data_IF_947344085261
#
_entry.id   IF_947344085261
#
_cell.length_a   1.000
_cell.length_b   1.000
_cell.length_c   1.000
_cell.angle_alpha   90.00
_cell.angle_beta   90.00
_cell.angle_gamma   90.00
#
_symmetry.space_group_name_H-M   'P 1'
#
loop_
_entity.id
_entity.type
_entity.pdbx_description
1 polymer ?
#
# COMPACT_ATOMS: atom_id res chain seq x y z
N UNK A 1 22.21 -15.34 -26.96
CA UNK A 1 20.71 -14.43 -27.00
C UNK A 1 20.94 -13.07 -27.40
N UNK A 2 20.03 -12.42 -28.75
CA UNK A 2 20.59 -10.94 -28.97
C UNK A 2 18.97 -10.74 -29.37
N UNK A 3 18.81 -9.51 -28.36
CA UNK A 3 17.52 -8.92 -28.39
C UNK A 3 17.55 -7.26 -28.60
N UNK A 4 16.61 -6.24 -29.20
CA UNK A 4 16.65 -5.04 -29.28
C UNK A 4 15.49 -4.76 -28.21
N UNK A 5 15.69 -3.96 -27.85
CA UNK A 5 14.12 -2.66 -27.00
C UNK A 5 14.90 -0.86 -26.61
N UNK A 6 13.53 -0.64 -26.44
CA UNK A 6 13.28 1.05 -26.07
C UNK A 6 14.06 1.17 -24.71
N UNK A 7 15.43 1.82 -24.18
CA UNK A 7 15.60 2.48 -22.93
C UNK A 7 14.33 2.81 -22.23
N UNK A 8 13.99 3.75 -22.61
CA UNK A 8 12.76 4.28 -21.76
C UNK A 8 11.77 3.56 -21.40
N UNK A 9 11.16 2.40 -22.33
CA UNK A 9 10.29 1.36 -22.05
C UNK A 9 10.48 0.09 -21.43
N UNK A 10 11.68 -0.36 -21.26
CA UNK A 10 12.46 -1.03 -20.41
C UNK A 10 12.80 -0.42 -19.15
N UNK A 11 13.22 0.54 -18.99
CA UNK A 11 13.35 1.60 -17.66
C UNK A 11 12.05 1.68 -17.12
N UNK A 12 11.38 2.08 -17.32
CA UNK A 12 9.55 1.97 -16.95
C UNK A 12 9.19 0.97 -16.15
N UNK A 13 9.00 -0.65 -16.99
CA UNK A 13 8.54 -1.40 -16.67
C UNK A 13 9.63 -1.70 -15.12
N UNK A 14 10.74 -1.69 -15.69
CA UNK A 14 12.01 -2.10 -14.16
C UNK A 14 11.19 -1.59 -13.04
N UNK A 15 10.78 -0.37 -13.18
CA UNK A 15 10.87 0.69 -12.10
C UNK A 15 9.50 -0.20 -11.57
N UNK A 16 8.25 -0.40 -12.08
CA UNK A 16 7.19 -0.87 -11.25
C UNK A 16 7.70 -2.14 -10.77
N UNK A 17 9.02 -3.33 -10.77
CA UNK A 17 9.13 -3.97 -10.34
C UNK A 17 10.15 -4.61 -9.38
N UNK A 18 11.43 -2.89 -9.20
CA UNK A 18 12.11 -2.86 -8.95
C UNK A 18 12.23 -2.92 -7.06
N UNK A 19 11.43 -2.18 -7.03
CA UNK A 19 10.79 -2.79 -5.54
C UNK A 19 10.47 -3.51 -4.39
N UNK A 20 11.03 -5.06 -5.42
CA UNK A 20 10.89 -6.46 -4.87
C UNK A 20 11.62 -6.61 -4.00
N UNK A 21 12.93 -6.13 -5.30
CA UNK A 21 14.42 -6.29 -4.95
C UNK A 21 15.15 -5.66 -3.68
N UNK A 22 15.40 -6.41 -2.67
CA UNK A 22 16.14 -5.97 -1.25
C UNK A 22 17.79 -6.19 -1.49
N UNK A 23 18.29 -5.02 -0.99
CA UNK A 23 19.45 -4.82 -0.99
C UNK A 23 20.17 -5.87 0.32
N UNK A 24 21.14 -6.51 -0.19
CA UNK A 24 21.93 -7.29 1.12
C UNK A 24 20.86 -8.76 1.72
N UNK A 25 20.62 -9.32 0.60
CA UNK A 25 19.86 -10.36 0.72
C UNK A 25 20.93 -11.46 1.05
N UNK A 26 20.52 -12.76 1.96
CA UNK A 26 21.18 -14.15 1.95
C UNK A 26 21.64 -14.82 0.11
N UNK A 27 20.76 -14.30 0.03
CA UNK A 27 20.89 -14.84 -1.93
C UNK A 27 21.24 -14.03 -3.21
N UNK A 28 22.08 -13.99 -3.43
CA UNK A 28 22.67 -12.61 -4.22
C UNK A 28 21.75 -12.64 -5.62
N UNK A 29 21.23 -13.41 -5.88
CA UNK A 29 20.72 -13.62 -7.29
C UNK A 29 19.12 -13.01 -7.18
N UNK A 30 18.64 -12.87 -5.74
CA UNK A 30 17.75 -12.19 -5.75
C UNK A 30 18.00 -10.43 -5.91
N UNK A 31 19.13 -10.31 -5.67
CA UNK A 31 19.16 -9.14 -6.48
C UNK A 31 19.59 -8.66 -7.96
N UNK A 32 18.67 -9.47 -8.54
CA UNK A 32 18.76 -9.71 -10.24
C UNK A 32 17.76 -10.15 -10.45
N UNK A 33 17.58 -9.05 -12.07
CA UNK A 33 16.38 -9.13 -12.58
C UNK A 33 16.10 -10.58 -13.69
N UNK A 34 15.18 -11.65 -13.64
CA UNK A 34 15.64 -12.74 -14.79
C UNK A 34 14.39 -12.14 -15.69
N UNK A 35 15.90 -12.09 -16.97
CA UNK A 35 15.35 -11.65 -18.04
C UNK A 35 14.81 -13.02 -19.06
N UNK A 36 14.01 -13.38 -19.56
CA UNK A 36 13.33 -14.46 -20.24
C UNK A 36 12.75 -13.62 -21.66
N UNK A 37 13.78 -14.27 -22.68
CA UNK A 37 12.76 -13.95 -24.27
C UNK A 37 12.71 -15.03 -25.03
N UNK A 38 10.96 -14.73 -25.09
CA UNK A 38 10.49 -15.90 -26.10
C UNK A 38 10.13 -15.27 -27.22
N UNK A 39 10.57 -15.64 -28.44
CA UNK A 39 10.13 -15.10 -29.57
C UNK A 39 10.33 -13.47 -29.18
N UNK A 40 9.08 -12.65 -29.79
CA UNK A 40 9.34 -11.14 -29.90
C UNK A 40 8.66 -10.78 -28.40
N UNK A 41 9.04 -11.43 -27.43
CA UNK A 41 8.49 -10.46 -26.09
C UNK A 41 9.66 -10.96 -25.32
N UNK A 42 9.89 -10.13 -24.20
CA UNK A 42 10.56 -9.96 -23.14
C UNK A 42 9.89 -10.08 -22.01
N UNK A 43 9.67 -11.15 -21.04
CA UNK A 43 9.16 -10.99 -19.60
C UNK A 43 10.58 -10.86 -18.58
N UNK A 44 10.73 -9.70 -17.94
CA UNK A 44 11.18 -9.66 -16.78
C UNK A 44 10.62 -10.18 -15.54
N UNK A 45 11.34 -10.70 -14.78
CA UNK A 45 10.73 -11.06 -13.28
C UNK A 45 12.01 -10.74 -11.96
N UNK A 46 11.17 -10.17 -11.18
CA UNK A 46 12.02 -9.26 -9.67
C UNK A 46 10.73 -10.77 -8.52
N UNK A 47 11.86 -10.97 -7.63
CA UNK A 47 11.33 -11.63 -6.39
C UNK A 47 12.35 -11.25 -5.35
N UNK A 48 11.44 -11.59 -4.06
CA UNK A 48 12.67 -11.48 -2.78
C UNK A 48 12.16 -13.01 -2.21
N UNK A 49 11.34 -13.82 -2.57
CA UNK A 49 10.67 -15.04 -2.52
C UNK A 49 9.64 -14.96 -1.82
N UNK A 50 8.84 -14.03 -1.28
CA UNK A 50 7.74 -14.46 -0.41
C UNK A 50 6.65 -13.21 -1.86
N UNK A 51 7.34 -12.27 -2.48
CA UNK A 51 6.82 -11.65 -3.59
C UNK A 51 7.06 -11.56 -4.99
N UNK A 52 6.48 -12.24 -5.75
CA UNK A 52 7.26 -12.13 -7.22
C UNK A 52 6.23 -11.38 -8.19
N UNK A 53 7.49 -10.35 -8.72
CA UNK A 53 6.69 -9.65 -10.05
C UNK A 53 7.13 -9.93 -11.76
N UNK A 54 6.14 -9.90 -12.36
CA UNK A 54 6.49 -9.92 -13.80
C UNK A 54 6.10 -8.55 -14.89
N UNK A 55 6.88 -8.52 -15.31
CA UNK A 55 6.40 -7.10 -16.57
C UNK A 55 6.69 -8.17 -18.01
N UNK A 56 5.44 -7.42 -19.24
CA UNK A 56 6.10 -8.36 -20.52
C UNK A 56 6.19 -6.72 -21.15
N UNK A 57 7.25 -7.26 -22.06
CA UNK A 57 7.47 -5.90 -23.48
C UNK A 57 7.72 -6.41 -24.69
N UNK A 58 7.05 -5.87 -25.54
CA UNK A 58 7.35 -6.51 -26.90
C UNK A 58 8.87 -5.79 -27.60
N UNK A 59 9.72 -6.81 -28.15
CA UNK A 59 11.06 -6.65 -28.51
C UNK A 59 11.33 -7.00 -29.71
N UNK A 60 12.09 -6.75 -30.38
CA UNK A 60 12.76 -7.54 -31.62
C UNK A 60 14.17 -8.43 -31.14
N UNK A 61 13.77 -9.66 -31.25
CA UNK A 61 14.48 -10.88 -30.78
C UNK A 61 14.56 -11.84 -31.84
N UNK A 62 15.82 -12.27 -32.03
CA UNK A 62 16.78 -13.36 -33.32
C UNK A 62 16.61 -14.72 -32.15
N UNK A 63 16.48 -14.40 -31.05
CA UNK A 63 17.02 -15.86 -30.08
C UNK A 63 15.98 -16.08 -29.21
N UNK A 64 15.69 -16.99 -28.97
CA UNK A 64 14.92 -17.04 -27.12
C UNK A 64 16.01 -17.52 -25.93
N UNK A 65 16.16 -17.31 -25.22
CA UNK A 65 16.49 -18.00 -23.76
C UNK A 65 16.67 -16.87 -22.63
N UNK A 66 17.25 -16.87 -21.74
CA UNK A 66 17.19 -16.68 -20.34
C UNK A 66 18.60 -16.19 -19.34
N UNK A 67 18.59 -14.89 -18.55
CA UNK A 67 19.85 -14.77 -18.19
C UNK A 67 19.21 -13.87 -16.78
N UNK A 68 19.98 -13.52 -15.85
CA UNK A 68 19.77 -13.27 -14.72
C UNK A 68 20.55 -11.94 -14.56
N UNK A 69 20.36 -10.80 -14.58
CA UNK A 69 21.31 -9.50 -14.51
C UNK A 69 20.95 -8.62 -13.56
N UNK A 70 22.33 -7.93 -13.06
CA UNK A 70 21.94 -7.26 -11.68
C UNK A 70 21.38 -6.05 -12.05
N UNK A 71 20.34 -5.81 -10.96
CA UNK A 71 19.35 -4.98 -11.43
C UNK A 71 19.92 -3.53 -10.78
N UNK A 72 20.70 -3.43 -9.95
CA UNK A 72 21.18 -2.15 -9.75
C UNK A 72 22.05 -1.64 -10.95
N UNK A 73 22.64 -2.12 -11.53
CA UNK A 73 24.23 -1.94 -12.31
C UNK A 73 22.84 -0.97 -13.70
N UNK A 74 21.86 -2.17 -13.92
CA UNK A 74 21.33 -2.27 -15.23
C UNK A 74 20.44 -1.07 -15.09
N UNK A 75 19.93 -1.00 -13.82
CA UNK A 75 18.96 0.63 -13.51
C UNK A 75 19.74 1.47 -13.34
N UNK A 76 20.83 1.56 -12.74
CA UNK A 76 21.32 3.16 -12.49
C UNK A 76 22.28 3.19 -14.20
N UNK A 77 22.47 2.41 -15.22
CA UNK A 77 22.61 2.71 -16.08
C UNK A 77 21.43 3.47 -17.34
N UNK A 78 20.81 2.51 -17.04
CA UNK A 78 19.38 2.98 -17.94
C UNK A 78 18.98 4.67 -17.63
N UNK A 79 18.40 5.14 -16.38
CA UNK A 79 18.60 6.42 -15.52
C UNK A 79 19.41 7.47 -16.56
N UNK A 80 20.67 7.05 -16.92
CA UNK A 80 21.80 7.74 -17.54
C UNK A 80 21.60 7.77 -18.95
N UNK A 81 20.69 6.70 -19.77
CA UNK A 81 20.65 6.95 -21.16
C UNK A 81 19.80 7.30 -22.12
N UNK A 82 20.04 8.18 -22.55
CA UNK A 82 18.95 8.90 -23.14
C UNK A 82 17.57 7.79 -24.11
N UNK A 83 16.68 8.29 -24.25
CA UNK A 83 15.74 7.04 -25.05
C UNK A 83 16.39 6.77 -26.73
N UNK A 84 16.26 5.72 -26.32
CA UNK A 84 17.03 5.00 -27.78
C UNK A 84 16.84 3.51 -27.59
N UNK A 85 17.05 3.18 -28.76
CA UNK A 85 17.25 1.69 -29.12
C UNK A 85 18.28 0.78 -28.72
N UNK A 86 18.56 -0.28 -27.56
CA UNK A 86 19.77 -0.78 -26.61
C UNK A 86 19.78 -2.05 -27.53
N UNK A 87 20.39 -2.66 -27.92
CA UNK A 87 20.88 -3.73 -28.50
C UNK A 87 21.61 -4.70 -27.58
N UNK A 88 20.72 -5.76 -26.72
CA UNK A 88 21.42 -6.96 -25.60
C UNK A 88 21.84 -8.04 -26.35
N UNK A 89 23.06 -8.08 -26.13
CA UNK A 89 24.09 -9.47 -26.49
C UNK A 89 24.51 -10.38 -25.25
N UNK A 90 23.71 -11.13 -25.23
CA UNK A 90 24.49 -12.04 -24.13
C UNK A 90 25.39 -14.06 -24.35
N UNK A 91 26.36 -13.72 -24.01
CA UNK A 91 27.25 -15.26 -24.49
C UNK A 91 26.50 -16.44 -23.59
N UNK A 92 27.33 -17.39 -24.07
CA UNK A 92 27.09 -18.75 -23.26
C UNK A 92 27.25 -19.21 -21.96
N UNK A 93 28.26 -17.71 -21.77
CA UNK A 93 28.64 -17.52 -20.25
C UNK A 93 28.36 -16.44 -19.74
N UNK A 94 27.10 -16.18 -19.95
CA UNK A 94 26.03 -14.95 -19.50
C UNK A 94 26.82 -13.58 -19.21
N UNK A 95 27.94 -13.39 -19.89
CA UNK A 95 28.45 -12.10 -20.16
C UNK A 95 27.65 -10.88 -21.33
N UNK A 96 26.94 -9.98 -20.52
CA UNK A 96 26.23 -9.36 -21.25
C UNK A 96 26.33 -8.17 -21.61
N UNK A 97 26.71 -7.62 -23.03
CA UNK A 97 27.06 -6.32 -23.54
C UNK A 97 25.85 -5.67 -24.14
N UNK A 98 25.62 -4.45 -23.69
CA UNK A 98 24.78 -3.75 -23.99
C UNK A 98 25.10 -2.34 -24.56
N UNK A 99 24.46 -2.84 -26.05
CA UNK A 99 25.32 -1.48 -27.09
C UNK A 99 24.17 -0.65 -27.44
N UNK A 100 24.72 0.81 -27.27
CA UNK A 100 23.66 1.96 -27.13
C UNK A 100 24.37 2.55 -28.47
N UNK A 101 23.65 3.72 -29.05
CA UNK A 101 24.45 4.78 -30.28
C UNK A 101 25.54 4.95 -29.82
N UNK A 102 26.13 5.63 -28.54
CA UNK A 102 27.29 6.40 -28.21
C UNK A 102 28.07 5.20 -27.21
N UNK A 103 27.73 3.79 -27.20
CA UNK A 103 28.49 3.46 -26.10
C UNK A 103 28.19 2.10 -26.09
N UNK A 104 29.42 1.18 -25.22
CA UNK A 104 28.92 -0.38 -25.06
C UNK A 104 29.59 -0.39 -23.86
N UNK A 105 28.95 -1.58 -22.79
CA UNK A 105 28.64 -1.28 -21.51
C UNK A 105 28.18 -3.09 -21.18
N UNK A 106 29.36 -3.68 -20.59
CA UNK A 106 29.45 -4.85 -20.26
C UNK A 106 29.35 -5.30 -18.64
N UNK A 107 28.43 -6.75 -18.61
CA UNK A 107 28.17 -6.98 -17.13
C UNK A 107 28.14 -8.05 -17.56
N UNK A 108 28.63 -8.78 -16.08
CA UNK A 108 28.25 -10.28 -16.04
C UNK A 108 26.79 -10.41 -15.52
N UNK A 109 26.01 -11.12 -16.14
CA UNK A 109 24.69 -12.09 -15.46
C UNK A 109 24.91 -13.69 -14.62
N UNK A 110 24.36 -13.57 -14.50
CA UNK A 110 23.75 -14.89 -13.61
C UNK A 110 23.12 -15.81 -14.34
N UNK A 111 23.40 -17.69 -14.01
CA UNK A 111 22.62 -18.85 -14.08
C UNK A 111 20.74 -18.39 -14.03
N UNK A 112 20.41 -18.32 -15.05
CA UNK A 112 18.67 -18.47 -14.94
C UNK A 112 18.22 -19.32 -13.98
N UNK A 113 18.65 -20.96 -14.26
CA UNK A 113 18.49 -22.23 -13.69
C UNK A 113 18.74 -22.17 -11.73
N UNK A 114 19.36 -21.37 -11.50
CA UNK A 114 19.34 -20.40 -9.61
C UNK A 114 18.24 -19.56 -9.98
N UNK A 115 17.66 -19.28 -10.52
CA UNK A 115 16.94 -18.45 -10.08
C UNK A 115 15.52 -18.90 -9.53
N UNK A 116 14.65 -18.63 -8.33
CA UNK A 116 13.58 -19.01 -7.76
C UNK A 116 12.62 -19.22 -8.79
N UNK A 117 11.66 -20.12 -8.48
CA UNK A 117 10.31 -20.40 -9.55
C UNK A 117 9.49 -19.74 -8.78
N UNK A 118 8.41 -19.11 -9.93
CA UNK A 118 7.13 -18.33 -9.03
C UNK A 118 6.10 -19.63 -8.85
N UNK A 119 5.66 -19.22 -8.19
CA UNK A 119 4.08 -20.12 -7.54
C UNK A 119 3.17 -20.15 -8.90
N UNK A 120 2.19 -21.40 -8.96
CA UNK A 120 1.55 -21.58 -9.76
C UNK A 120 -0.10 -20.92 -9.40
N UNK A 121 -0.49 -20.33 -9.91
CA UNK A 121 -2.35 -20.02 -9.68
C UNK A 121 -3.16 -21.58 -9.90
N UNK A 122 -2.98 -22.39 -9.14
CA UNK A 122 -3.65 -23.66 -9.33
C UNK A 122 -4.49 -23.46 -7.78
N UNK A 123 -5.76 -24.54 -8.43
CA UNK A 123 -6.99 -24.16 -7.33
C UNK A 123 -7.92 -22.68 -6.69
N UNK A 124 -7.28 -21.93 -7.85
CA UNK A 124 -7.92 -20.67 -7.49
C UNK A 124 -9.02 -20.15 -7.47
N UNK A 125 -9.14 -19.54 -6.25
CA UNK A 125 -11.11 -18.65 -6.59
C UNK A 125 -10.67 -17.50 -7.12
N UNK A 126 -11.06 -16.43 -8.46
CA UNK A 126 -10.93 -15.40 -8.73
C UNK A 126 -11.71 -14.77 -8.74
N UNK A 127 -11.96 -13.07 -8.83
CA UNK A 127 -12.80 -12.27 -9.09
C UNK A 127 -12.11 -11.06 -9.85
N UNK A 128 -12.96 -10.31 -10.33
CA UNK A 128 -12.46 -9.13 -11.42
C UNK A 128 -13.10 -7.67 -10.53
N UNK A 129 -12.42 -6.54 -10.47
CA UNK A 129 -12.68 -5.14 -9.95
C UNK A 129 -11.72 -4.22 -11.10
N UNK A 130 -12.59 -3.20 -11.09
CA UNK A 130 -11.30 -1.73 -11.31
C UNK A 130 -10.28 -1.52 -10.56
N UNK A 131 -9.19 -1.50 -11.52
CA UNK A 131 -7.45 -0.90 -10.96
C UNK A 131 -8.09 0.28 -10.04
N UNK A 132 -8.70 1.39 -10.56
CA UNK A 132 -9.16 2.23 -9.44
C UNK A 132 -9.63 2.17 -7.73
N UNK A 133 -10.41 0.88 -8.12
CA UNK A 133 -11.06 0.65 -6.62
C UNK A 133 -10.22 -0.68 -5.98
N UNK A 134 -9.09 -1.50 -6.88
CA UNK A 134 -7.77 -1.63 -5.76
C UNK A 134 -7.10 -0.74 -4.84
N UNK A 135 -6.85 0.51 -6.04
CA UNK A 135 -5.45 1.48 -5.63
C UNK A 135 -5.71 2.18 -4.37
N UNK A 136 -7.29 2.63 -4.24
CA UNK A 136 -7.90 3.70 -3.40
C UNK A 136 -8.11 2.16 -2.29
N UNK A 137 -8.79 1.11 -2.51
CA UNK A 137 -8.51 0.33 -0.68
C UNK A 137 -7.51 -0.15 -0.74
N UNK A 138 -6.37 0.28 -1.28
CA UNK A 138 -4.78 -0.44 -0.65
C UNK A 138 -4.43 1.35 0.39
N UNK A 139 -4.82 2.23 -0.67
CA UNK A 139 -4.63 3.55 0.19
C UNK A 139 -5.06 3.58 1.35
N UNK A 140 -6.80 3.50 1.11
CA UNK A 140 -7.55 4.01 2.29
C UNK A 140 -7.07 2.78 3.49
N UNK A 141 -6.38 1.49 2.91
CA UNK A 141 -6.21 1.28 4.25
C UNK A 141 -4.45 0.85 5.10
N UNK A 142 -4.20 0.56 4.55
CA UNK A 142 -2.43 0.50 4.18
C UNK A 142 -1.63 1.05 5.14
N UNK A 143 -2.03 2.39 5.87
CA UNK A 143 -1.67 2.82 6.50
C UNK A 143 -1.74 2.60 7.81
N UNK A 144 -2.78 1.84 8.20
CA UNK A 144 -3.17 1.31 9.17
C UNK A 144 -2.65 0.45 10.26
N UNK A 145 -1.75 -0.61 9.18
CA UNK A 145 -1.23 -1.72 9.18
C UNK A 145 0.21 -1.69 10.07
N UNK A 146 0.50 -2.27 11.07
CA UNK A 146 1.50 -2.45 12.28
C UNK A 146 2.57 -2.59 11.36
N UNK A 147 3.41 -2.46 12.25
CA UNK A 147 5.19 -2.71 11.71
C UNK A 147 5.67 -4.10 13.35
N UNK A 148 4.73 -4.42 13.92
CA UNK A 148 5.15 -5.02 14.73
C UNK A 148 5.03 -6.80 14.36
N UNK A 149 6.54 -7.32 13.78
CA UNK A 149 6.26 -8.66 13.57
C UNK A 149 5.50 -9.27 14.58
N UNK A 150 5.49 -9.36 15.58
CA UNK A 150 4.95 -10.33 17.08
C UNK A 150 3.20 -10.57 17.02
N UNK A 151 2.70 -9.35 15.90
CA UNK A 151 1.61 -9.68 15.80
C UNK A 151 1.20 -9.66 14.30
N UNK A 152 1.56 -10.69 13.41
CA UNK A 152 1.51 -10.86 11.84
C UNK A 152 0.59 -10.27 11.65
N UNK A 153 -0.86 -10.93 11.95
CA UNK A 153 -1.95 -10.42 11.67
C UNK A 153 -1.97 -9.73 11.27
N UNK A 154 -1.86 -8.62 12.14
CA UNK A 154 -1.75 -6.87 11.67
C UNK A 154 -0.79 -6.37 10.88
N UNK A 155 -0.01 -7.03 10.69
CA UNK A 155 1.03 -6.39 9.73
C UNK A 155 0.64 -6.39 8.19
N UNK A 156 -0.66 -6.51 8.06
CA UNK A 156 -0.82 -6.69 5.95
C UNK A 156 -2.75 -5.95 6.57
N UNK A 157 -3.14 -6.28 5.17
CA UNK A 157 -4.13 -5.57 4.98
C UNK A 157 -5.11 -7.15 4.97
N UNK A 158 -6.05 -7.41 5.69
CA UNK A 158 -7.48 -8.18 5.64
C UNK A 158 -8.54 -7.85 4.82
N UNK A 159 -8.47 -9.16 3.48
CA UNK A 159 -9.71 -8.89 2.60
C UNK A 159 -10.41 -9.86 3.07
N UNK A 160 -11.67 -9.60 3.17
CA UNK A 160 -13.23 -9.96 3.87
C UNK A 160 -14.09 -9.81 2.43
N UNK A 161 -14.36 -11.10 2.20
CA UNK A 161 -14.84 -11.17 0.23
C UNK A 161 -16.44 -11.69 0.64
N UNK A 162 -17.30 -11.49 0.38
CA UNK A 162 -18.89 -12.17 0.76
C UNK A 162 -19.91 -11.29 -0.85
N UNK A 163 -20.66 -11.82 -0.68
CA UNK A 163 -21.82 -11.69 -1.73
C UNK A 163 -22.16 -9.83 -2.00
N UNK A 164 -21.85 -8.92 -0.59
CA UNK A 164 -22.32 -7.99 -0.18
C UNK A 164 -21.22 -6.80 -0.43
N UNK A 165 -20.11 -7.55 -1.28
CA UNK A 165 -18.91 -6.68 -1.18
C UNK A 165 -17.44 -7.23 -0.55
N UNK A 166 -16.85 -6.34 -1.29
CA UNK A 166 -14.96 -6.58 -0.83
C UNK A 166 -15.17 -5.53 0.49
N UNK A 167 -14.48 -6.24 1.29
CA UNK A 167 -14.05 -5.60 2.89
C UNK A 167 -12.71 -5.55 2.97
N UNK A 168 -11.76 -4.36 2.92
CA UNK A 168 -10.31 -4.41 3.37
C UNK A 168 -10.34 -3.95 4.73
N UNK A 169 -9.91 -4.36 5.85
CA UNK A 169 -9.58 -3.81 6.91
C UNK A 169 -8.30 -4.33 7.33
N UNK A 170 -7.43 -2.77 8.25
CA UNK A 170 -6.55 -2.69 8.90
C UNK A 170 -6.02 -2.30 10.11
N UNK A 171 -5.49 -2.77 10.98
CA UNK A 171 -5.05 -1.99 12.37
C UNK A 171 -3.69 -2.06 12.90
N UNK A 172 -3.45 -1.23 13.92
CA UNK A 172 -2.29 -1.09 14.66
C UNK A 172 -2.54 -1.71 15.88
N UNK A 173 -4.17 -1.85 16.64
CA UNK A 173 -4.25 -2.01 17.85
C UNK A 173 -5.16 -0.75 18.50
N UNK A 174 -4.45 0.67 17.81
CA UNK A 174 -4.41 1.93 18.14
C UNK A 174 -5.27 2.76 17.12
N UNK A 175 -5.35 1.95 16.18
CA UNK A 175 -6.61 2.81 15.10
C UNK A 175 -6.88 1.09 14.80
N UNK A 176 -8.13 1.28 13.44
CA UNK A 176 -8.85 0.50 12.82
C UNK A 176 -9.22 1.19 11.37
N UNK A 177 -8.78 0.95 10.29
CA UNK A 177 -9.70 1.18 9.43
C UNK A 177 -10.41 0.14 8.48
N UNK A 178 -11.80 0.54 8.03
CA UNK A 178 -12.26 -0.67 7.51
C UNK A 178 -12.77 0.27 6.03
N UNK A 179 -12.31 -0.16 5.07
CA UNK A 179 -13.27 -0.05 3.51
C UNK A 179 -14.20 -1.33 2.84
N UNK A 180 -15.39 -0.59 2.59
CA UNK A 180 -15.89 -1.40 2.18
C UNK A 180 -15.91 -1.17 0.35
N UNK A 181 -15.99 -2.31 -0.62
CA UNK A 181 -16.53 -1.82 -1.80
C UNK A 181 -17.92 -2.81 -2.26
N UNK A 182 -19.06 -2.19 -2.37
CA UNK A 182 -20.11 -2.80 -2.71
C UNK A 182 -20.54 -3.56 -3.75
N UNK A 183 -19.85 -2.93 -4.99
CA UNK A 183 -20.01 -3.60 -6.13
C UNK A 183 -18.97 -4.40 -6.60
N UNK A 184 -17.91 -4.99 -5.71
CA UNK A 184 -17.36 -6.64 -5.98
C UNK A 184 -17.90 -7.43 -5.23
N UNK A 185 -18.18 -8.25 -5.86
CA UNK A 185 -18.81 -9.63 -4.73
C UNK A 185 -17.88 -10.70 -5.39
N UNK A 186 -17.97 -11.76 -4.44
CA UNK A 186 -17.48 -13.24 -4.73
C UNK A 186 -18.54 -14.10 -4.06
N UNK A 187 -18.84 -14.91 -4.96
CA UNK A 187 -20.00 -15.48 -4.32
C UNK A 187 -19.55 -16.73 -3.31
N UNK A 188 -19.13 -16.80 -3.37
CA UNK A 188 -17.95 -17.79 -2.13
C UNK A 188 -17.69 -16.75 -1.15
N UNK A 189 -18.29 -16.65 -0.12
CA UNK A 189 -17.29 -15.69 1.00
C UNK A 189 -16.23 -16.90 1.48
N UNK A 190 -14.98 -15.30 1.34
CA UNK A 190 -13.71 -15.69 2.27
C UNK A 190 -12.96 -15.26 2.74
N UNK A 191 -11.49 -14.95 3.49
CA UNK A 191 -11.13 -14.09 3.61
C UNK A 191 -9.49 -14.46 3.74
N UNK A 192 -8.70 -13.25 3.68
CA UNK A 192 -6.99 -13.82 3.70
C UNK A 192 -6.29 -12.48 3.81
N UNK A 193 -5.77 -12.71 4.40
CA UNK A 193 -4.33 -11.52 4.75
C UNK A 193 -3.40 -11.08 3.19
N UNK A 194 -3.16 -9.88 3.29
CA UNK A 194 -2.21 -9.60 2.06
C UNK A 194 -1.08 -8.73 2.84
N UNK A 195 0.02 -9.49 2.74
CA UNK A 195 1.24 -8.60 3.05
C UNK A 195 1.58 -6.91 3.11
N UNK A 196 1.74 -6.16 3.59
CA UNK A 196 1.95 -5.03 3.30
C UNK A 196 3.22 -4.40 1.77
N UNK A 197 4.21 -5.17 1.83
CA UNK A 197 5.02 -4.99 0.87
C UNK A 197 3.98 -4.99 -0.40
N UNK A 198 3.52 -5.98 -0.72
CA UNK A 198 2.98 -6.44 -1.82
C UNK A 198 2.12 -5.31 -2.42
N UNK A 199 1.18 -5.09 -1.34
CA UNK A 199 0.33 -3.94 -1.47
C UNK A 199 0.85 -2.34 -2.04
N UNK A 200 2.04 -1.84 -1.13
CA UNK A 200 2.54 -0.86 -1.53
C UNK A 200 3.59 -1.27 -3.15
N UNK A 201 3.78 -2.02 -3.63
CA UNK A 201 4.17 -2.66 -5.08
C UNK A 201 2.96 -2.36 -5.71
N UNK A 202 1.82 -2.93 -5.50
CA UNK A 202 0.74 -2.70 -6.26
C UNK A 202 0.16 -1.53 -6.72
N UNK A 203 0.38 -0.65 -5.44
CA UNK A 203 -0.08 0.62 -5.59
C UNK A 203 0.77 1.94 -7.06
N UNK A 204 2.33 1.32 -6.81
CA UNK A 204 3.45 1.92 -8.18
C UNK A 204 2.90 1.40 -9.32
N UNK A 205 2.93 -0.09 -9.16
CA UNK A 205 2.78 -0.90 -10.81
C UNK A 205 1.17 -0.80 -11.43
N UNK A 206 0.19 -0.69 -10.77
CA UNK A 206 -1.08 -0.23 -11.28
C UNK A 206 -1.40 1.47 -11.46
N UNK A 207 -2.01 1.52 -12.29
CA UNK A 207 -2.54 2.92 -13.00
C UNK A 207 -4.04 2.47 -12.34
N UNK A 208 -4.19 3.96 -11.32
CA UNK A 208 -5.64 4.30 -10.76
C UNK A 208 -6.52 4.75 -12.22
N UNK A 209 -6.55 3.73 -12.73
CA UNK A 209 -8.02 3.76 -13.95
C UNK A 209 -8.76 3.04 -13.55
N UNK A 210 -9.89 2.54 -14.62
CA UNK A 210 -11.05 1.91 -14.82
C UNK A 210 -10.92 0.75 -15.30
N UNK A 211 -9.46 0.96 -15.84
CA UNK A 211 -8.81 -0.88 -16.49
C UNK A 211 -9.65 -1.85 -15.67
N UNK A 212 -10.13 -3.25 -16.31
CA UNK A 212 -10.17 -4.12 -15.06
C UNK A 212 -9.02 -5.09 -14.74
N UNK A 213 -9.12 -5.46 -13.66
CA UNK A 213 -7.89 -6.32 -12.83
C UNK A 213 -8.81 -7.31 -12.62
N UNK A 214 -7.86 -8.74 -12.81
CA UNK A 214 -8.21 -10.07 -12.15
C UNK A 214 -7.53 -10.08 -11.06
N UNK A 215 -8.04 -10.11 -9.51
CA UNK A 215 -7.95 -10.82 -8.77
C UNK A 215 -7.89 -12.38 -8.01
N UNK A 216 -6.89 -12.79 -7.89
CA UNK A 216 -7.15 -14.23 -7.70
C UNK A 216 -6.43 -14.94 -6.26
N UNK A 217 -7.02 -15.73 -5.65
CA UNK A 217 -6.27 -16.38 -4.12
C UNK A 217 -6.38 -18.07 -3.81
N UNK A 218 -5.86 -18.47 -3.92
CA UNK A 218 -5.69 -19.88 -3.20
C UNK A 218 -5.42 -19.86 -1.46
N UNK A 219 -5.02 -21.13 -0.65
CA UNK A 219 -4.85 -20.93 0.81
C UNK A 219 -3.25 -20.44 0.90
N UNK A 220 -2.85 -19.72 -0.05
CA UNK A 220 -1.28 -19.52 0.28
C UNK A 220 -0.54 -18.33 -0.70
N UNK A 221 -1.13 -17.90 -1.79
CA UNK A 221 -0.86 -17.21 -2.05
C UNK A 221 -1.89 -15.73 -2.64
N UNK A 222 -2.10 -14.91 -3.19
CA UNK A 222 -2.51 -13.88 -3.38
C UNK A 222 -1.95 -13.37 -5.13
N UNK A 223 -2.86 -13.38 -6.18
CA UNK A 223 -2.20 -13.21 -7.50
C UNK A 223 -2.81 -11.91 -8.27
N UNK A 224 -2.31 -11.20 -8.43
CA UNK A 224 -2.95 -10.17 -9.33
C UNK A 224 -2.94 -9.70 -10.68
N UNK A 225 -3.25 -9.73 -12.15
CA UNK A 225 -3.03 -9.61 -13.45
C UNK A 225 -3.70 -8.46 -14.17
N UNK A 226 -2.92 -7.38 -13.92
CA UNK A 226 -3.22 -6.20 -15.11
C UNK A 226 -2.33 -5.64 -16.18
N UNK A 227 -3.17 -6.39 -17.68
CA UNK A 227 -2.36 -5.93 -18.66
C UNK A 227 -0.95 -7.01 -18.60
N UNK A 228 0.21 -6.23 -19.16
CA UNK A 228 1.28 -7.01 -19.00
C UNK A 228 1.89 -7.22 -17.46
N UNK A 229 1.14 -6.33 -16.69
CA UNK A 229 1.69 -6.24 -14.95
C UNK A 229 1.17 -7.59 -14.14
N UNK A 230 2.19 -8.44 -13.72
CA UNK A 230 1.72 -10.02 -12.90
C UNK A 230 2.16 -9.64 -11.55
N UNK A 231 1.52 -9.64 -10.27
CA UNK A 231 1.97 -9.92 -8.94
C UNK A 231 1.53 -11.20 -8.22
N UNK A 232 2.48 -12.00 -7.78
CA UNK A 232 2.07 -13.14 -6.87
C UNK A 232 2.80 -12.64 -5.15
N UNK A 233 1.99 -13.01 -4.30
CA UNK A 233 2.73 -13.04 -2.97
C UNK A 233 2.10 -14.18 -2.14
N UNK A 234 2.85 -14.49 -0.88
CA UNK A 234 2.73 -15.42 -0.47
C UNK A 234 1.66 -14.36 0.81
N UNK A 235 0.90 -15.08 1.21
CA UNK A 235 -0.46 -14.22 2.16
C UNK A 235 0.36 -14.65 4.13
N UNK A 236 -0.24 -14.24 4.67
CA UNK A 236 -0.01 -13.86 6.08
C UNK A 236 -0.82 -15.32 6.49
N UNK A 237 0.02 -16.18 7.37
CA UNK A 237 -0.78 -17.40 7.29
C UNK A 237 -1.58 -17.00 8.92
N UNK A 238 -2.17 -16.58 9.45
CA UNK A 238 -2.50 -16.22 10.67
C UNK A 238 -4.09 -15.45 10.56
N UNK A 239 -4.54 -15.79 12.21
CA UNK A 239 -5.96 -15.38 12.37
C UNK A 239 -6.40 -13.90 12.29
N UNK A 240 -7.00 -13.20 11.45
CA UNK A 240 -7.31 -11.64 12.19
C UNK A 240 -8.08 -11.28 13.11
N UNK A 241 -8.07 -10.89 14.08
CA UNK A 241 -8.21 -10.33 15.44
C UNK A 241 -10.23 -10.22 14.55
N UNK A 242 -11.02 -10.53 15.55
CA UNK A 242 -12.45 -10.12 15.38
C UNK A 242 -12.62 -8.07 15.80
N UNK A 243 -12.28 -8.03 14.42
CA UNK A 243 -12.53 -6.48 14.54
C UNK A 243 -13.77 -5.37 14.69
N UNK A 244 -14.90 -6.66 14.17
CA UNK A 244 -15.86 -5.74 14.45
C UNK A 244 -16.52 -5.84 15.83
N UNK A 245 -16.21 -6.08 16.96
CA UNK A 245 -16.69 -6.11 18.47
C UNK A 245 -15.74 -4.68 19.06
N UNK A 246 -14.62 -4.46 18.15
CA UNK A 246 -14.25 -2.78 19.02
C UNK A 246 -14.70 -1.98 18.31
N UNK A 247 -15.49 -2.10 17.48
CA UNK A 247 -16.31 -0.83 16.57
C UNK A 247 -17.39 -0.21 17.15
N UNK A 248 -17.42 0.58 18.31
CA UNK A 248 -18.56 1.31 18.79
C UNK A 248 -19.96 1.53 17.89
N UNK A 249 -20.83 0.97 18.47
CA UNK A 249 -22.13 1.15 17.97
C UNK A 249 -22.84 2.26 18.95
N UNK A 250 -22.70 2.88 19.70
CA UNK A 250 -23.42 3.79 20.56
C UNK A 250 -22.33 5.06 20.83
N UNK A 251 -22.33 5.81 20.11
CA UNK A 251 -20.99 6.90 19.90
C UNK A 251 -22.12 8.07 19.56
N UNK A 252 -23.26 8.74 20.59
CA UNK A 252 -24.14 9.55 20.37
C UNK A 252 -23.65 10.99 19.91
N UNK A 253 -22.62 11.35 20.33
CA UNK A 253 -22.13 12.64 19.88
C UNK A 253 -21.44 13.08 18.41
N UNK A 254 -21.72 13.78 17.95
CA UNK A 254 -21.39 14.52 16.30
C UNK A 254 -21.09 15.38 16.37
N UNK A 255 -19.52 15.24 15.96
CA UNK A 255 -18.75 16.50 15.58
C UNK A 255 -17.99 16.91 14.27
N UNK A 256 -18.57 17.51 13.40
CA UNK A 256 -18.58 17.60 12.31
C UNK A 256 -17.59 19.02 11.78
N UNK A 257 -16.70 18.85 10.66
CA UNK A 257 -15.61 20.15 11.03
C UNK A 257 -15.27 19.99 9.01
N UNK A 258 -14.67 21.09 8.89
CA UNK A 258 -13.92 20.99 7.41
C UNK A 258 -12.73 19.93 7.91
N UNK A 259 -12.46 19.65 6.88
CA UNK A 259 -11.76 18.79 7.14
C UNK A 259 -9.83 19.21 6.82
N UNK A 260 -9.65 20.37 5.64
CA UNK A 260 -8.53 20.55 5.35
C UNK A 260 -8.14 21.54 6.50
N UNK A 261 -8.98 22.53 7.35
CA UNK A 261 -9.13 23.26 8.06
C UNK A 261 -8.20 22.33 9.63
N UNK A 262 -9.16 21.28 10.28
CA UNK A 262 -8.87 19.83 11.18
C UNK A 262 -7.46 19.36 10.46
N UNK A 263 -7.10 19.24 9.65
CA UNK A 263 -5.78 18.60 9.02
C UNK A 263 -4.52 19.21 9.61
N UNK A 264 -4.95 20.74 8.98
CA UNK A 264 -3.92 21.77 9.29
C UNK A 264 -3.47 22.34 10.91
N UNK A 265 -4.96 22.61 11.66
CA UNK A 265 -4.68 22.46 12.57
C UNK A 265 -4.05 21.49 13.65
N UNK A 266 -3.94 19.96 13.09
CA UNK A 266 -3.54 19.09 14.29
C UNK A 266 -2.07 19.35 13.53
N UNK A 267 -1.64 19.32 12.38
CA UNK A 267 -0.55 19.53 11.76
C UNK A 267 0.49 20.56 12.56
N UNK A 268 -0.44 21.93 12.50
CA UNK A 268 0.56 22.85 13.36
C UNK A 268 0.34 22.64 15.03
N UNK A 269 -0.49 22.37 15.45
CA UNK A 269 -0.17 21.81 17.16
C UNK A 269 0.25 20.81 17.42
N UNK A 270 0.20 19.74 16.80
CA UNK A 270 1.17 18.55 16.91
C UNK A 270 2.67 18.96 17.00
N UNK A 271 3.25 19.61 16.36
CA UNK A 271 4.59 20.18 16.13
C UNK A 271 5.01 20.17 17.93
N UNK A 272 4.31 21.05 18.86
CA UNK A 272 4.41 21.26 20.47
C UNK A 272 4.27 20.05 21.02
N UNK A 273 3.70 18.93 20.55
CA UNK A 273 3.18 17.35 21.06
C UNK A 273 4.47 16.56 21.73
N UNK A 274 4.73 16.02 22.63
CA UNK A 274 5.57 15.02 23.58
C UNK A 274 5.95 14.12 22.31
N UNK A 275 7.47 13.84 21.77
CA UNK A 275 7.43 13.06 20.67
C UNK A 275 7.03 11.78 21.02
N UNK A 276 6.96 10.93 21.51
CA UNK A 276 6.77 9.53 21.98
C UNK A 276 5.45 8.98 22.05
N UNK A 277 4.37 10.28 22.37
CA UNK A 277 3.11 10.13 22.41
C UNK A 277 2.23 10.65 21.28
N UNK A 278 2.81 11.81 20.58
CA UNK A 278 2.34 13.03 19.67
C UNK A 278 0.92 13.06 20.35
N UNK A 279 0.36 13.14 21.15
CA UNK A 279 -0.75 13.94 21.92
C UNK A 279 -1.33 15.31 21.65
N UNK A 280 -2.67 15.22 20.91
CA UNK A 280 -3.68 16.67 21.17
C UNK A 280 -4.57 16.27 21.71
N UNK A 281 -5.17 17.09 22.62
CA UNK A 281 -6.33 17.06 23.11
C UNK A 281 -7.20 18.09 22.27
N UNK A 282 -8.36 17.43 22.15
CA UNK A 282 -9.61 18.14 21.91
C UNK A 282 -10.68 18.20 22.89
N UNK A 283 -10.86 19.88 22.97
CA UNK A 283 -11.95 20.17 23.79
C UNK A 283 -13.24 20.85 23.20
N UNK A 284 -14.03 20.25 23.15
CA UNK A 284 -14.87 20.52 22.16
C UNK A 284 -16.55 21.25 23.11
N UNK A 285 -16.91 21.99 22.40
CA UNK A 285 -17.96 22.76 23.45
C UNK A 285 -18.71 23.82 22.26
N UNK A 286 -20.18 23.24 22.23
CA UNK A 286 -21.26 24.30 21.16
C UNK A 286 -20.77 24.33 19.95
N UNK A 287 -20.28 25.10 19.20
CA UNK A 287 -20.10 25.02 17.65
C UNK A 287 -18.34 25.63 18.03
N UNK A 288 -17.33 25.46 18.69
CA UNK A 288 -15.92 25.53 19.18
C UNK A 288 -15.41 24.14 19.30
N UNK A 289 -14.00 24.21 18.30
CA UNK A 289 -13.40 23.26 18.98
C UNK A 289 -11.78 23.89 18.82
N UNK A 290 -11.50 23.61 20.05
CA UNK A 290 -10.08 23.44 20.56
C UNK A 290 -9.25 22.55 20.69
N UNK A 291 -7.99 22.73 19.65
CA UNK A 291 -6.60 21.59 19.90
C UNK A 291 -6.02 22.11 21.13
N UNK A 292 -5.18 21.38 21.86
CA UNK A 292 -3.90 21.42 22.51
C UNK A 292 -3.21 20.29 22.35
N UNK A 293 -1.81 20.94 22.61
CA UNK A 293 -0.64 19.58 22.59
C UNK A 293 0.27 20.39 23.44
N UNK A 294 1.15 19.80 24.41
CA UNK A 294 1.85 20.50 25.22
C UNK A 294 3.04 19.32 25.20
N UNK A 295 4.14 19.91 25.85
CA UNK A 295 5.74 18.47 26.09
C UNK A 295 5.96 19.23 27.13
N UNK A 296 5.84 18.51 28.14
CA UNK A 296 6.66 19.19 30.04
C UNK A 296 7.66 19.29 29.58
N UNK A 297 8.84 18.31 29.27
CA UNK A 297 10.06 17.71 29.32
C UNK A 297 10.97 19.27 28.33
N UNK A 298 10.53 20.05 27.61
CA UNK A 298 10.96 20.88 26.54
C UNK A 298 10.16 22.49 26.85
N UNK A 299 8.75 22.09 27.77
CA UNK A 299 8.42 23.45 28.16
C UNK A 299 7.76 23.87 26.74
N UNK A 300 7.19 23.41 25.67
CA UNK A 300 6.61 23.27 24.86
C UNK A 300 4.79 23.62 24.86
N UNK A 301 4.43 24.44 23.88
CA UNK A 301 2.77 24.45 24.07
C UNK A 301 2.42 24.93 22.87
N UNK A 302 1.19 24.35 22.42
CA UNK A 302 0.19 24.80 21.33
C UNK A 302 -0.83 24.92 21.73
N UNK A 303 -1.79 25.76 20.86
CA UNK A 303 -3.16 25.68 20.89
C UNK A 303 -3.41 26.32 19.59
N UNK A 304 -4.69 25.89 19.16
CA UNK A 304 -5.89 26.59 18.01
C UNK A 304 -7.20 26.64 18.42
N UNK A 305 -7.76 27.38 17.92
CA UNK A 305 -9.25 27.42 17.77
C UNK A 305 -10.19 27.40 16.27
N UNK A 306 -11.36 26.39 15.98
CA UNK A 306 -11.98 26.47 14.96
C UNK A 306 -13.38 26.43 15.17
N UNK A 307 -13.88 26.60 14.14
CA UNK A 307 -15.27 26.74 14.16
C UNK A 307 -15.72 24.92 13.81
N UNK A 308 -17.02 24.62 14.62
CA UNK A 308 -17.26 23.14 13.91
C UNK A 308 -18.78 22.74 14.34
N UNK A 309 -19.31 22.08 14.09
CA UNK A 309 -20.65 21.65 14.30
C UNK A 309 -20.77 20.19 15.44
N UNK A 310 -21.04 20.60 16.70
CA UNK A 310 -21.49 19.47 17.71
C UNK A 310 -22.47 19.26 17.81
N UNK A 311 -23.24 18.41 18.43
CA UNK A 311 -24.62 17.93 19.07
C UNK A 311 -24.58 17.13 20.38
N UNK A 312 -23.18 17.12 21.15
CA UNK A 312 -22.76 16.96 22.16
C UNK A 312 -23.13 17.37 23.31
N UNK A 313 -23.02 16.97 24.05
CA UNK A 313 -22.50 17.60 25.83
C UNK A 313 -20.90 17.93 25.92
N UNK A 314 -20.15 18.92 26.57
CA UNK A 314 -18.84 19.54 27.02
C UNK A 314 -18.05 17.95 26.78
N UNK A 315 -17.41 18.03 25.99
CA UNK A 315 -15.87 16.67 25.71
C UNK A 315 -14.98 17.20 25.85
N UNK A 316 -13.32 16.22 26.81
CA UNK A 316 -12.38 17.10 26.87
C UNK A 316 -12.01 15.04 26.30
N UNK A 317 -10.89 14.89 24.74
CA UNK A 317 -10.44 13.87 24.51
C UNK A 317 -9.33 14.07 23.80
N UNK A 318 -8.49 13.11 24.34
CA UNK A 318 -7.07 13.06 23.28
C UNK A 318 -6.92 11.77 22.57
N UNK A 319 -5.93 12.12 21.47
CA UNK A 319 -5.52 11.14 20.23
C UNK A 319 -4.04 11.28 19.99
N UNK A 320 -3.42 10.85 19.75
CA UNK A 320 -2.10 11.02 18.57
C UNK A 320 -2.79 11.37 17.39
N UNK A 321 -1.79 12.28 17.27
CA UNK A 321 -2.29 13.24 16.03
C UNK A 321 -1.44 13.13 14.66
N UNK A 322 -0.71 12.27 14.40
CA UNK A 322 -0.42 11.50 13.92
C UNK A 322 -1.66 10.29 12.70
N UNK A 323 -2.34 9.64 13.64
CA UNK A 323 -3.07 8.69 13.41
C UNK A 323 -4.54 9.47 13.17
N UNK A 324 -4.91 10.80 13.37
CA UNK A 324 -5.75 11.75 12.64
C UNK A 324 -5.37 11.98 11.48
N UNK A 325 -4.05 12.95 11.32
CA UNK A 325 -3.69 13.42 10.22
C UNK A 325 -3.62 12.28 9.12
N UNK A 326 -3.06 11.28 9.22
CA UNK A 326 -3.01 10.15 8.05
C UNK A 326 -4.58 9.40 8.51
N UNK A 327 -5.86 9.55 8.64
CA UNK A 327 -6.95 9.49 9.01
C UNK A 327 -7.80 10.43 7.92
N UNK A 328 -7.69 11.38 8.37
CA UNK A 328 -8.01 12.75 7.36
C UNK A 328 -7.54 12.84 5.84
N UNK A 329 -6.17 12.28 6.15
CA UNK A 329 -5.55 12.32 4.57
C UNK A 329 -6.20 11.47 3.61
N UNK A 330 -6.77 10.07 4.46
CA UNK A 330 -7.76 8.63 3.43
C UNK A 330 -8.94 9.06 3.21
N UNK A 331 -9.61 10.25 4.13
CA UNK A 331 -10.96 10.58 3.60
C UNK A 331 -11.20 11.77 2.98
N UNK A 332 -12.28 11.40 1.59
CA UNK A 332 -12.16 12.21 0.24
C UNK A 332 -13.88 12.99 0.23
N UNK A 333 -13.66 13.92 1.21
CA UNK A 333 -14.57 15.05 1.51
C UNK A 333 -14.55 16.22 2.35
N UNK A 334 -14.85 17.10 1.58
CA UNK A 334 -14.70 18.70 2.37
C UNK A 334 -14.91 18.32 3.63
N UNK A 335 -15.83 18.00 4.42
CA UNK A 335 -16.13 17.73 5.81
C UNK A 335 -15.89 16.45 6.56
N UNK A 336 -15.80 16.57 7.75
CA UNK A 336 -15.67 14.59 8.49
C UNK A 336 -16.34 15.00 9.49
N UNK A 337 -17.29 13.64 10.08
CA UNK A 337 -17.64 13.37 11.22
C UNK A 337 -17.33 12.66 11.92
N UNK A 338 -16.91 13.07 13.29
CA UNK A 338 -16.23 12.05 14.21
C UNK A 338 -17.66 11.57 14.95
N UNK A 339 -17.83 10.80 15.12
CA UNK A 339 -18.83 10.14 16.44
C UNK A 339 -17.63 10.10 17.53
N UNK A 340 -18.27 10.39 18.55
CA UNK A 340 -17.50 10.72 19.78
C UNK A 340 -18.77 9.82 21.06
N UNK A 341 -18.66 9.48 22.31
CA UNK A 341 -18.61 9.23 23.46
C UNK A 341 -18.18 10.12 24.77
N UNK A 342 -17.90 9.28 25.31
CA UNK A 342 -16.69 9.81 26.72
C UNK A 342 -15.06 9.21 26.70
N UNK A 343 -14.07 10.36 27.01
CA UNK A 343 -13.17 10.55 27.29
C UNK A 343 -12.05 9.20 26.91
N UNK A 344 -12.70 7.97 27.20
CA UNK A 344 -11.71 6.56 27.14
C UNK A 344 -12.64 5.75 26.14
N UNK A 345 -13.14 6.36 25.21
CA UNK A 345 -14.11 5.42 24.28
C UNK A 345 -13.31 5.52 22.70
N UNK A 346 -13.49 4.81 22.45
CA UNK A 346 -13.07 5.12 20.39
C UNK A 346 -13.74 6.15 20.22
N UNK A 347 -13.41 7.04 19.32
CA UNK A 347 -14.08 7.68 18.27
C UNK A 347 -13.80 6.87 17.20
N UNK A 348 -14.80 7.68 16.20
CA UNK A 348 -15.23 6.94 14.90
C UNK A 348 -14.94 7.83 13.57
N UNK A 349 -14.13 7.98 12.85
CA UNK A 349 -14.08 8.76 12.08
C UNK A 349 -14.93 8.55 10.61
N UNK A 350 -15.85 9.38 9.70
CA UNK A 350 -15.74 8.99 8.86
C UNK A 350 -15.99 10.45 7.62
N UNK A 351 -15.88 10.42 6.51
CA UNK A 351 -16.24 11.67 5.57
C UNK A 351 -17.79 11.87 5.43
N UNK A 352 -17.92 13.00 5.34
CA UNK A 352 -19.03 13.13 5.62
C UNK A 352 -20.27 13.24 4.00
N UNK A 353 -19.45 12.69 3.69
CA UNK A 353 -19.79 12.03 1.58
C UNK A 353 -19.14 11.21 1.60
N UNK A 354 -19.46 10.20 0.64
CA UNK A 354 -19.01 8.85 0.31
C UNK A 354 -19.76 8.57 -1.17
N UNK A 355 -19.27 7.74 -2.31
CA UNK A 355 -19.90 7.17 -3.12
C UNK A 355 -20.53 6.16 -2.52
N UNK A 356 -21.94 5.91 -3.01
CA UNK A 356 -23.00 5.23 -3.19
C UNK A 356 -22.10 3.69 -2.84
N UNK A 357 -20.98 3.00 -3.61
CA UNK A 357 -20.39 1.93 -3.60
C UNK A 357 -19.51 2.22 -2.59
N UNK A 358 -19.55 2.73 -1.95
CA UNK A 358 -18.10 2.82 -0.96
C UNK A 358 -18.19 2.80 0.76
N UNK A 359 -17.86 2.72 1.19
CA UNK A 359 -18.27 2.95 3.25
C UNK A 359 -16.64 2.79 3.55
N UNK A 360 -16.43 3.77 4.04
CA UNK A 360 -15.13 3.88 4.92
C UNK A 360 -15.52 4.37 6.46
N UNK A 361 -15.01 3.68 7.02
CA UNK A 361 -15.07 3.71 8.78
C UNK A 361 -13.51 3.70 9.61
N UNK A 362 -13.37 4.92 10.05
CA UNK A 362 -12.00 4.55 10.95
C UNK A 362 -12.47 4.80 12.33
N UNK A 363 -11.29 3.83 12.92
CA UNK A 363 -11.58 4.23 14.18
C UNK A 363 -10.22 4.56 14.74
N UNK A 364 -10.42 5.38 15.60
CA UNK A 364 -9.23 5.65 16.98
C UNK A 364 -9.68 5.71 17.97
N UNK A 365 -8.28 5.49 19.21
CA UNK A 365 -8.39 4.91 20.19
C UNK A 365 -7.88 5.99 21.23
N UNK A 366 -8.69 6.66 22.25
CA UNK A 366 -7.87 7.96 22.73
C UNK A 366 -7.20 7.55 23.28
N UNK A 367 -5.70 8.30 23.61
CA UNK A 367 -5.23 9.10 25.07
C UNK A 367 -5.73 9.34 26.08
N UNK A 368 -5.12 8.47 27.52
CA UNK A 368 -5.78 9.15 28.86
C UNK A 368 -4.97 10.02 28.46
N UNK A 369 -5.58 11.21 29.28
CA UNK A 369 -5.23 12.68 29.89
C UNK A 369 -4.65 12.59 30.95
N UNK A 370 -3.33 13.21 30.82
CA UNK A 370 -2.43 13.31 32.32
C UNK A 370 -3.64 14.98 33.09
N UNK A 371 -3.79 14.09 34.19
CA UNK A 371 -4.43 14.82 35.24
C UNK A 371 -3.20 15.70 35.32
#
# INVERSE_FOLDING_TARGET
>A
MKFIVSSSSLLKQLQHISGVINANTVLPILEDFLFEVEKNKLSVVATDLETVMRVQLEIEAKDSGKVCIPAKILMDSLKNIADQPLTFTIDKNFGIEITSDNGKYKVMGENPDNFPKEPTADDTTSFNMAASALVTAISKTLFATSNDDLRPAMTGVFFELDKKGLQCVATDAHRLVRYKRKEVSCPKGDSFIVPRKPLNLLKVAIPANDDEITLSYNSNHFFVKHGTTQMSCRLIDARFPDYKVVIPTDNPYRLTVNKNDFQGALRRVSIFSNKSTNQVALSISGSELQLAAQDVDFSFEGNERMNCQYNGEDLVIAFNARFLIEMLSAAESDEVNMELSTPTKAGILKPSDQDENEDLLMLVMPLMLNQ
#
